data_IF_147953858664
#
_entry.id   IF_147953858664
#
_cell.length_a   1.000
_cell.length_b   1.000
_cell.length_c   1.000
_cell.angle_alpha   90.00
_cell.angle_beta   90.00
_cell.angle_gamma   90.00
#
_symmetry.space_group_name_H-M   'P 1'
#
loop_
_entity.id
_entity.type
_entity.pdbx_description
1 polymer ?
#
# COMPACT_ATOMS: atom_id res chain seq x y z
N UNK A 1 10.51 -4.57 37.35
CA UNK A 1 11.28 -4.89 36.11
C UNK A 1 10.52 -4.70 35.02
N UNK A 2 10.67 -3.49 34.60
CA UNK A 2 10.04 -2.83 33.85
C UNK A 2 10.26 -1.49 32.95
N UNK A 3 11.72 -1.36 32.09
CA UNK A 3 12.76 -0.75 31.97
C UNK A 3 12.88 -1.40 30.25
N UNK A 4 13.32 -2.98 30.58
CA UNK A 4 13.48 -3.89 29.53
C UNK A 4 11.79 -3.93 28.54
N UNK A 5 11.51 -4.44 29.27
CA UNK A 5 10.19 -4.14 28.43
C UNK A 5 9.54 -3.22 27.74
N UNK A 6 9.48 -1.99 28.19
CA UNK A 6 9.20 -0.16 27.79
C UNK A 6 10.01 -0.58 26.69
N UNK A 7 11.45 -0.79 26.57
CA UNK A 7 11.90 -0.98 25.51
C UNK A 7 11.94 -1.75 24.56
N UNK A 8 11.94 -2.97 24.58
CA UNK A 8 11.12 -4.00 23.41
C UNK A 8 10.07 -3.37 22.96
N UNK A 9 8.72 -2.93 24.06
CA UNK A 9 7.80 -2.36 23.10
C UNK A 9 7.96 -1.07 22.36
N UNK A 10 8.39 -0.13 22.18
CA UNK A 10 8.92 0.85 21.70
C UNK A 10 10.07 0.13 20.34
N UNK A 11 10.72 -0.67 19.97
CA UNK A 11 11.42 -1.19 19.27
C UNK A 11 9.98 -2.17 18.03
N UNK A 12 9.23 -2.98 18.75
CA UNK A 12 8.15 -3.68 18.32
C UNK A 12 7.39 -2.69 17.20
N UNK A 13 7.17 -1.69 18.27
CA UNK A 13 6.30 -0.70 17.65
C UNK A 13 6.87 -0.35 16.36
N UNK A 14 8.27 0.58 16.67
CA UNK A 14 8.79 1.22 15.40
C UNK A 14 8.78 0.24 14.64
N UNK A 15 8.98 -1.28 14.51
CA UNK A 15 9.31 -2.23 13.36
C UNK A 15 7.79 -2.33 12.60
N UNK A 16 6.59 -2.28 13.06
CA UNK A 16 5.64 -2.30 13.26
C UNK A 16 5.20 -1.22 12.00
N UNK A 17 5.59 0.23 12.36
CA UNK A 17 5.29 1.29 11.73
C UNK A 17 5.86 1.24 10.36
N UNK A 18 7.08 0.87 10.91
CA UNK A 18 8.14 0.53 9.21
C UNK A 18 7.80 -0.38 8.45
N UNK A 19 7.31 -1.63 8.60
CA UNK A 19 6.75 -2.70 7.94
C UNK A 19 5.31 -1.78 7.44
N UNK A 20 4.22 -1.34 7.68
CA UNK A 20 3.44 -0.39 7.71
C UNK A 20 3.89 0.59 6.53
N UNK A 21 4.08 1.37 6.75
CA UNK A 21 5.18 2.62 6.07
C UNK A 21 5.86 1.65 4.42
N UNK A 22 6.28 0.73 4.21
CA UNK A 22 6.67 -0.29 3.06
C UNK A 22 5.44 -0.97 2.21
N UNK A 23 4.55 -1.33 3.44
CA UNK A 23 3.35 -1.96 3.26
C UNK A 23 2.25 -1.02 2.05
N UNK A 24 2.53 0.35 2.34
CA UNK A 24 1.71 1.35 1.49
C UNK A 24 2.45 1.51 0.60
N UNK A 25 3.48 1.94 0.61
CA UNK A 25 4.48 1.76 -0.32
C UNK A 25 3.99 1.01 -1.83
N UNK A 26 4.18 -0.24 -1.32
CA UNK A 26 3.82 -1.01 -2.14
C UNK A 26 2.43 -1.40 -3.03
N UNK A 27 1.35 -0.71 -2.17
CA UNK A 27 0.15 -0.83 -2.51
C UNK A 27 -0.39 0.55 -3.61
N UNK A 28 0.54 1.57 -3.57
CA UNK A 28 0.54 2.34 -4.24
C UNK A 28 1.22 2.48 -5.28
N UNK A 29 2.57 1.82 -5.54
CA UNK A 29 3.23 1.22 -6.46
C UNK A 29 2.25 0.27 -7.31
N UNK A 30 1.44 -0.36 -6.76
CA UNK A 30 0.67 -1.96 -7.77
C UNK A 30 -0.70 -0.70 -8.48
N UNK A 31 -1.39 0.36 -7.22
CA UNK A 31 -2.09 1.24 -7.99
C UNK A 31 -1.39 1.67 -9.47
N UNK A 32 -0.18 2.28 -9.16
CA UNK A 32 0.55 2.93 -10.26
C UNK A 32 0.40 2.43 -11.56
N UNK A 33 1.08 0.81 -11.54
CA UNK A 33 1.35 -0.05 -12.51
C UNK A 33 0.00 -0.42 -12.78
N UNK A 34 -1.20 -0.74 -12.23
CA UNK A 34 -2.32 -1.35 -12.78
C UNK A 34 -2.67 0.12 -13.65
N UNK A 35 -2.32 1.55 -13.90
CA UNK A 35 -2.83 2.67 -14.33
C UNK A 35 -2.27 2.77 -15.65
N UNK A 36 -0.78 2.33 -15.18
CA UNK A 36 -0.03 2.50 -16.60
C UNK A 36 0.01 1.22 -17.79
N UNK A 37 -0.75 -0.01 -16.99
CA UNK A 37 -0.40 -0.92 -17.77
C UNK A 37 -2.49 -0.95 -18.43
N UNK A 38 -2.70 -0.25 -17.79
CA UNK A 38 -3.96 0.20 -18.59
C UNK A 38 -4.55 1.19 -19.62
N UNK A 39 -3.81 2.08 -19.61
CA UNK A 39 -3.06 3.12 -20.42
C UNK A 39 -2.17 2.61 -21.50
N UNK A 40 -1.37 1.28 -21.65
CA UNK A 40 -0.57 1.45 -22.50
C UNK A 40 -1.39 0.30 -23.84
N UNK A 41 -2.11 -0.40 -23.70
CA UNK A 41 -2.19 -1.75 -25.14
C UNK A 41 -3.78 -2.32 -24.15
N UNK A 42 -4.97 -1.84 -23.38
CA UNK A 42 -5.66 -2.57 -22.72
C UNK A 42 -7.45 -1.88 -23.55
N UNK A 43 -7.78 -2.68 -24.08
CA UNK A 43 -9.42 -2.35 -24.45
C UNK A 43 -10.16 -1.82 -23.74
N UNK A 44 -11.14 -0.73 -23.76
CA UNK A 44 -11.95 0.21 -22.67
C UNK A 44 -12.40 -0.49 -21.45
N UNK A 45 -13.50 -1.95 -21.68
CA UNK A 45 -13.85 -2.64 -20.73
C UNK A 45 -12.35 -2.95 -20.11
N UNK A 46 -11.51 -3.57 -20.00
CA UNK A 46 -10.63 -4.19 -19.45
C UNK A 46 -9.62 -2.35 -18.84
N UNK A 47 -9.34 -1.15 -19.08
CA UNK A 47 -8.94 0.04 -18.89
C UNK A 47 -9.62 0.29 -17.83
N UNK A 48 -11.37 0.21 -17.60
CA UNK A 48 -12.43 1.09 -16.63
C UNK A 48 -12.04 0.10 -15.55
N UNK A 49 -11.61 -1.52 -16.08
CA UNK A 49 -11.67 -2.50 -14.56
C UNK A 49 -10.48 -2.02 -13.71
N UNK A 50 -9.20 -2.23 -14.97
CA UNK A 50 -8.24 -1.57 -13.57
C UNK A 50 -8.23 -0.58 -12.88
N UNK A 51 -8.67 0.78 -13.66
CA UNK A 51 -8.08 1.93 -13.54
C UNK A 51 -9.46 1.96 -11.75
N UNK A 52 -10.40 1.04 -11.99
CA UNK A 52 -11.86 1.00 -10.22
C UNK A 52 -10.37 -0.39 -9.74
N UNK A 53 -9.80 -0.69 -10.15
CA UNK A 53 -9.06 -1.25 -8.88
C UNK A 53 -7.50 -0.49 -8.88
N UNK A 54 -6.84 -0.07 -8.81
CA UNK A 54 -5.59 1.10 -8.50
C UNK A 54 -6.65 1.60 -8.02
N UNK A 55 -7.75 2.59 -7.94
CA UNK A 55 -8.48 3.47 -7.00
C UNK A 55 -8.72 2.91 -6.08
N UNK A 56 -9.49 1.63 -5.80
CA UNK A 56 -9.85 0.65 -4.93
C UNK A 56 -8.33 0.95 -3.84
N UNK A 57 -7.04 0.37 -4.50
CA UNK A 57 -5.83 0.47 -3.67
C UNK A 57 -5.44 1.87 -2.97
N UNK A 58 -5.64 2.87 -3.86
CA UNK A 58 -5.84 4.07 -3.74
C UNK A 58 -6.51 4.79 -1.96
N UNK A 59 -7.93 4.18 -1.97
CA UNK A 59 -8.80 4.56 -1.18
C UNK A 59 -7.93 3.72 0.15
N UNK A 60 -7.52 2.34 0.19
CA UNK A 60 -6.75 1.85 1.20
C UNK A 60 -6.08 2.56 2.33
N UNK A 61 -5.24 3.39 1.22
CA UNK A 61 -4.15 4.17 1.66
C UNK A 61 -4.73 5.53 2.18
N UNK A 62 -5.87 6.58 1.97
CA UNK A 62 -6.31 7.31 2.05
C UNK A 62 -7.39 7.57 3.43
N UNK A 63 -7.51 6.09 4.02
CA UNK A 63 -9.09 6.55 5.45
C UNK A 63 -8.43 7.03 6.62
#
# INVERSE_FOLDING_TARGET
>A
MDNADEAKLKHELGNALQKTQALESLVERAADQLDALADADCAEPAKAKAHEQAERLRKVLGS
#
